data_IF_169181296422
#
_entry.id   IF_169181296422
#
_cell.length_a   1.000
_cell.length_b   1.000
_cell.length_c   1.000
_cell.angle_alpha   90.00
_cell.angle_beta   90.00
_cell.angle_gamma   90.00
#
_symmetry.space_group_name_H-M   'P 1'
#
loop_
_entity.id
_entity.type
_entity.pdbx_description
1 polymer ?
#
# COMPACT_ATOMS: atom_id res chain seq x y z
N UNK A 1 -15.16 -12.51 7.32
CA UNK A 1 -15.51 -11.27 6.72
C UNK A 1 -14.95 -10.17 7.84
N UNK A 2 -14.04 -9.85 7.30
CA UNK A 2 -13.30 -9.28 8.34
C UNK A 2 -14.16 -6.99 7.91
N UNK A 3 -14.73 -6.88 8.83
CA UNK A 3 -15.13 -5.33 9.18
C UNK A 3 -13.86 -4.60 8.49
N UNK A 4 -14.30 -3.86 7.42
CA UNK A 4 -13.29 -2.57 7.15
C UNK A 4 -13.75 -1.28 8.24
N UNK A 5 -12.86 -1.77 9.20
CA UNK A 5 -13.34 -0.38 9.81
C UNK A 5 -12.82 0.98 8.84
N UNK A 6 -13.76 2.20 9.63
CA UNK A 6 -12.36 3.71 8.62
C UNK A 6 -11.22 3.56 9.39
N UNK A 7 -10.12 4.39 8.70
CA UNK A 7 -9.16 4.85 9.37
C UNK A 7 -9.47 5.70 10.51
N UNK A 8 -10.41 6.63 10.80
CA UNK A 8 -10.65 7.37 11.95
C UNK A 8 -11.23 6.12 13.02
N UNK A 9 -11.85 5.60 12.93
CA UNK A 9 -12.42 4.52 13.95
C UNK A 9 -11.60 3.61 14.17
N UNK A 10 -10.40 3.38 13.63
CA UNK A 10 -8.75 2.75 13.69
C UNK A 10 -8.02 3.51 14.91
N UNK A 11 -8.24 4.89 14.53
CA UNK A 11 -7.55 5.64 15.49
C UNK A 11 -8.00 5.94 16.80
N UNK A 12 -9.33 6.42 16.96
CA UNK A 12 -10.15 6.38 17.96
C UNK A 12 -10.11 5.23 18.87
N UNK A 13 -10.18 4.03 18.44
CA UNK A 13 -9.87 2.66 19.16
C UNK A 13 -8.19 2.44 19.22
N UNK A 14 -7.54 2.65 18.57
CA UNK A 14 -6.15 2.02 19.01
C UNK A 14 -5.09 3.42 18.86
N UNK A 15 -4.93 4.97 19.68
CA UNK A 15 -4.53 5.84 19.80
C UNK A 15 -3.20 5.47 19.87
N UNK A 16 -2.84 4.52 20.72
CA UNK A 16 -1.41 4.33 21.60
C UNK A 16 -0.71 3.31 20.21
N UNK A 17 -1.51 2.97 19.65
CA UNK A 17 -0.66 1.47 18.83
C UNK A 17 -0.51 2.05 17.13
N UNK A 18 -1.51 2.89 16.94
CA UNK A 18 -1.44 3.68 14.96
C UNK A 18 -0.08 4.49 15.01
N UNK A 19 0.06 4.77 13.69
CA UNK A 19 0.72 5.34 13.22
C UNK A 19 0.11 5.81 12.10
N UNK A 20 -0.14 7.46 12.04
CA UNK A 20 -0.58 8.27 10.52
C UNK A 20 0.74 8.65 9.73
N UNK A 21 -0.40 8.16 8.21
CA UNK A 21 1.03 8.35 7.24
C UNK A 21 0.41 9.80 6.29
N UNK A 22 1.52 10.89 6.75
CA UNK A 22 1.59 12.19 6.33
C UNK A 22 1.76 12.48 4.51
N UNK A 23 2.22 11.02 3.70
CA UNK A 23 2.50 11.26 2.78
C UNK A 23 0.90 11.51 2.03
N UNK A 24 1.18 12.32 0.83
CA UNK A 24 -0.06 13.22 -0.29
C UNK A 24 -0.55 11.89 -1.59
N UNK A 25 -1.04 10.68 -1.24
CA UNK A 25 -1.60 9.75 -1.51
C UNK A 25 -2.67 9.83 -2.66
N UNK A 26 -2.84 9.58 -3.32
CA UNK A 26 -3.99 9.64 -4.81
C UNK A 26 -4.64 8.09 -4.93
N UNK A 27 -5.70 7.82 -5.17
CA UNK A 27 -6.38 7.04 -5.61
C UNK A 27 -6.51 6.45 -6.47
N UNK A 28 -5.92 5.68 -6.84
CA UNK A 28 -6.13 5.27 -8.66
C UNK A 28 -7.18 3.59 -8.93
N UNK A 29 -6.95 3.04 -7.84
CA UNK A 29 -7.63 1.68 -8.01
C UNK A 29 -9.09 1.92 -7.71
N UNK A 30 -9.78 0.70 -8.37
CA UNK A 30 -11.46 0.59 -8.11
C UNK A 30 -11.82 0.09 -6.49
N UNK A 31 -11.30 0.06 -5.83
CA UNK A 31 -10.97 -0.61 -4.18
C UNK A 31 -10.28 0.84 -3.53
N UNK A 32 -11.35 1.66 -3.32
CA UNK A 32 -11.37 2.73 -2.16
C UNK A 32 -10.93 2.49 -0.66
N UNK A 33 -10.68 1.28 -0.58
CA UNK A 33 -10.94 1.06 1.25
C UNK A 33 -10.23 -0.46 1.36
N UNK A 34 -8.71 -0.80 1.77
CA UNK A 34 -8.52 -1.81 1.73
C UNK A 34 -7.46 -2.09 3.04
N UNK A 35 -6.91 -3.17 3.49
CA UNK A 35 -6.19 -3.25 4.77
C UNK A 35 -5.63 -4.56 4.74
N UNK A 36 -4.40 -4.59 5.25
CA UNK A 36 -3.90 -6.10 5.54
C UNK A 36 -2.43 -6.19 5.98
N UNK A 37 -1.55 -7.46 6.13
CA UNK A 37 -0.20 -7.22 6.45
C UNK A 37 0.97 -6.46 5.66
N UNK A 38 1.46 -5.84 5.70
CA UNK A 38 2.47 -5.16 4.62
C UNK A 38 3.18 -5.85 4.16
N UNK A 39 3.65 -5.59 3.20
CA UNK A 39 5.14 -6.44 2.65
C UNK A 39 5.42 -5.42 2.04
N UNK A 40 7.05 -5.40 1.93
CA UNK A 40 7.52 -3.61 1.27
C UNK A 40 8.68 -4.24 -0.04
N UNK A 41 8.42 -2.97 -0.73
CA UNK A 41 10.24 -3.30 -1.77
C UNK A 41 10.59 -2.14 -2.09
N UNK A 42 11.85 -1.43 -1.80
CA UNK A 42 12.35 -0.11 -2.24
C UNK A 42 12.82 -0.15 -3.34
N UNK A 43 12.99 0.08 -4.68
CA UNK A 43 13.28 0.34 -5.61
C UNK A 43 13.33 1.60 -6.07
N UNK A 44 14.31 1.66 -7.40
CA UNK A 44 14.04 2.93 -8.08
C UNK A 44 14.20 2.57 -9.57
N UNK A 45 13.34 3.68 -10.21
CA UNK A 45 13.22 3.58 -11.83
C UNK A 45 13.21 2.11 -12.38
N UNK A 46 12.53 0.43 -11.59
CA UNK A 46 12.63 -0.68 -11.91
C UNK A 46 11.78 -0.97 -10.60
N UNK A 47 10.66 -1.28 -11.92
CA UNK A 47 9.74 -2.71 -11.32
C UNK A 47 9.63 -4.14 -11.62
N UNK A 48 10.61 -4.47 -11.48
CA UNK A 48 10.90 -6.08 -12.05
C UNK A 48 10.58 -6.56 -10.40
N UNK A 49 10.51 -6.24 -9.46
CA UNK A 49 10.42 -7.24 -8.25
C UNK A 49 9.12 -6.54 -7.66
N UNK A 50 8.94 -5.57 -8.20
CA UNK A 50 7.01 -5.16 -8.19
C UNK A 50 6.78 -6.22 -8.81
N UNK A 51 6.35 -6.59 -10.27
CA UNK A 51 5.77 -7.68 -10.91
C UNK A 51 6.26 -8.71 -10.43
N UNK A 52 7.24 -9.55 -10.14
CA UNK A 52 7.75 -10.59 -9.28
C UNK A 52 6.76 -11.11 -8.10
N UNK A 53 6.76 -10.06 -7.26
CA UNK A 53 6.13 -10.01 -6.03
C UNK A 53 3.92 -10.31 -6.16
N UNK A 54 3.61 -9.16 -7.18
CA UNK A 54 2.01 -9.44 -7.49
C UNK A 54 2.05 -10.53 -8.33
N UNK A 55 3.12 -11.43 -8.68
CA UNK A 55 2.62 -12.41 -9.64
C UNK A 55 2.22 -13.71 -8.37
N UNK A 56 2.77 -13.42 -7.26
CA UNK A 56 2.63 -14.55 -5.88
C UNK A 56 1.22 -14.17 -5.82
N UNK A 57 0.90 -15.67 -4.59
CA UNK A 57 -0.87 -15.27 -3.99
C UNK A 57 -0.17 -14.09 -2.94
N UNK A 58 -1.28 -13.32 -2.73
CA UNK A 58 -0.90 -11.80 -2.11
C UNK A 58 -2.00 -12.22 -0.78
N UNK A 59 -2.25 -13.05 -0.80
CA UNK A 59 -3.31 -13.73 0.36
C UNK A 59 -3.45 -12.41 1.82
N UNK A 60 -4.36 -11.15 0.84
CA UNK A 60 -4.83 -10.19 1.62
C UNK A 60 -3.59 -9.24 2.38
N UNK A 61 -2.75 -9.34 1.89
CA UNK A 61 -1.04 -8.24 1.76
C UNK A 61 -1.32 -7.19 1.56
N UNK A 62 -0.90 -6.24 1.74
CA UNK A 62 -0.65 -5.17 1.25
C UNK A 62 0.66 -4.14 0.67
N UNK A 63 1.18 -4.74 -0.64
CA UNK A 63 2.62 -4.09 -0.79
C UNK A 63 2.50 -2.84 -0.90
N UNK A 64 3.59 -2.17 -0.20
CA UNK A 64 4.35 -0.61 -0.22
C UNK A 64 5.27 -0.20 -0.69
N UNK A 65 5.34 0.75 -1.86
CA UNK A 65 6.65 0.66 -2.73
C UNK A 65 6.86 1.96 -2.43
N UNK A 66 8.61 1.92 -2.12
CA UNK A 66 9.30 3.15 -1.58
C UNK A 66 10.16 3.11 -3.31
N UNK A 67 9.14 3.60 -4.18
CA UNK A 67 10.23 3.73 -5.60
C UNK A 67 10.95 5.35 -5.28
N UNK A 68 11.45 5.53 -4.40
CA UNK A 68 12.09 6.82 -4.29
C UNK A 68 11.51 8.28 -4.70
N UNK A 69 10.43 8.18 -4.92
CA UNK A 69 9.48 9.41 -5.24
C UNK A 69 9.85 9.99 -6.60
N UNK A 70 10.44 9.25 -7.82
CA UNK A 70 10.62 9.22 -9.06
C UNK A 70 8.96 9.17 -10.12
N UNK A 71 8.99 10.50 -10.79
CA UNK A 71 8.08 10.59 -11.59
C UNK A 71 8.22 9.89 -12.98
N UNK A 72 9.81 10.14 -13.67
CA UNK A 72 10.16 9.65 -14.72
C UNK A 72 9.89 8.43 -15.41
N UNK A 73 9.32 7.46 -14.69
CA UNK A 73 8.79 5.92 -15.44
C UNK A 73 7.72 5.10 -14.12
N UNK A 74 6.86 4.66 -14.75
CA UNK A 74 5.79 4.00 -13.83
C UNK A 74 6.54 2.59 -13.17
N UNK A 75 6.09 2.98 -11.82
CA UNK A 75 6.13 0.95 -10.98
C UNK A 75 4.89 0.39 -11.16
N UNK A 76 3.83 1.01 -11.70
CA UNK A 76 2.63 -0.14 -12.14
C UNK A 76 2.16 0.55 -12.97
N UNK A 77 1.27 -0.26 -13.99
CA UNK A 77 0.56 -0.43 -15.15
C UNK A 77 -0.64 -1.49 -15.11
N UNK A 78 -1.65 -1.19 -16.07
CA UNK A 78 -2.47 -2.30 -16.72
C UNK A 78 -2.22 -3.55 -17.05
#
# INVERSE_FOLDING_TARGET
MTILSSTADICDTYADNVSVSDLPFRDFGGVTTFSGQTETIRCFEDNSMVSKTLEQPGEGRVLVVDGGSSMRVALLGD
#
